data_IF_079752876488
#
_entry.id   IF_079752876488
#
_cell.length_a   1.000
_cell.length_b   1.000
_cell.length_c   1.000
_cell.angle_alpha   90.00
_cell.angle_beta   90.00
_cell.angle_gamma   90.00
#
_symmetry.space_group_name_H-M   'P 1'
#
loop_
_entity.id
_entity.type
_entity.pdbx_description
1 polymer ?
#
# COMPACT_ATOMS: atom_id res chain seq x y z
N UNK A 1 -31.00 -36.78 2.50
CA UNK A 1 -30.84 -35.81 3.68
C UNK A 1 -29.75 -35.99 4.75
N UNK A 2 -29.00 -34.73 4.12
CA UNK A 2 -28.22 -34.33 5.35
C UNK A 2 -28.65 -34.39 6.38
N UNK A 3 -28.04 -35.21 7.47
CA UNK A 3 -28.18 -34.85 9.09
C UNK A 3 -27.51 -33.49 9.29
N UNK A 4 -28.36 -33.22 10.38
CA UNK A 4 -28.13 -31.54 11.32
C UNK A 4 -26.98 -32.05 11.44
N UNK A 5 -26.25 -32.72 11.88
CA UNK A 5 -24.48 -32.69 12.23
C UNK A 5 -23.93 -32.01 11.68
N UNK A 6 -24.50 -31.86 10.22
CA UNK A 6 -23.21 -31.76 9.02
C UNK A 6 -23.36 -30.09 8.69
N UNK A 7 -24.56 -29.89 9.34
CA UNK A 7 -24.89 -28.18 8.99
C UNK A 7 -24.47 -27.08 10.13
N UNK A 8 -24.01 -27.57 10.90
CA UNK A 8 -23.55 -27.43 12.79
C UNK A 8 -22.04 -27.46 12.35
N UNK A 9 -21.48 -28.18 11.56
CA UNK A 9 -20.15 -28.32 11.43
C UNK A 9 -19.29 -27.11 10.57
N UNK A 10 -20.05 -27.07 9.70
CA UNK A 10 -19.95 -25.72 8.54
C UNK A 10 -20.15 -24.22 9.33
N UNK A 11 -20.92 -24.14 10.33
CA UNK A 11 -21.43 -22.78 11.11
C UNK A 11 -20.31 -22.85 11.78
N UNK A 12 -19.94 -23.63 12.72
CA UNK A 12 -18.59 -23.15 14.01
C UNK A 12 -16.84 -23.07 12.91
N UNK A 13 -17.15 -24.20 11.88
CA UNK A 13 -16.06 -23.31 11.03
C UNK A 13 -15.82 -22.00 10.19
N UNK A 14 -17.16 -21.45 9.96
CA UNK A 14 -17.04 -20.46 9.23
C UNK A 14 -16.95 -18.98 10.46
N UNK A 15 -17.47 -19.48 11.57
CA UNK A 15 -17.13 -18.66 12.55
C UNK A 15 -15.67 -18.69 13.16
N UNK A 16 -14.52 -19.83 13.00
CA UNK A 16 -13.27 -20.09 13.57
C UNK A 16 -12.72 -19.20 12.66
N UNK A 17 -12.99 -19.40 11.20
CA UNK A 17 -12.26 -18.78 10.50
C UNK A 17 -12.45 -16.77 10.35
N UNK A 18 -13.84 -16.69 10.77
CA UNK A 18 -13.74 -14.90 10.83
C UNK A 18 -13.42 -14.48 11.69
N UNK A 19 -12.90 -15.36 13.38
CA UNK A 19 -12.30 -14.48 14.26
C UNK A 19 -10.73 -15.11 14.37
N UNK A 20 -10.13 -15.81 13.65
CA UNK A 20 -8.73 -15.97 13.20
C UNK A 20 -8.84 -14.64 12.04
N UNK A 21 -9.30 -14.00 11.09
CA UNK A 21 -9.52 -12.75 10.36
C UNK A 21 -9.30 -11.66 10.86
N UNK A 22 -10.16 -12.15 11.68
CA UNK A 22 -10.05 -10.68 12.49
C UNK A 22 -9.10 -10.48 13.64
N UNK A 23 -8.17 -11.37 14.26
CA UNK A 23 -7.14 -11.54 14.92
C UNK A 23 -5.77 -11.21 13.73
N UNK A 24 -5.59 -11.79 12.68
CA UNK A 24 -4.68 -11.28 11.75
C UNK A 24 -4.83 -9.66 11.31
N UNK A 25 -6.04 -8.92 11.29
CA UNK A 25 -6.10 -7.46 11.56
C UNK A 25 -5.30 -6.76 12.57
N UNK A 26 -5.00 -7.91 14.00
CA UNK A 26 -4.32 -7.14 15.04
C UNK A 26 -3.15 -6.96 14.85
N UNK A 27 -2.23 -7.65 14.17
CA UNK A 27 -1.09 -7.77 14.23
C UNK A 27 0.26 -7.29 12.90
N UNK A 28 -0.77 -6.94 12.16
CA UNK A 28 -0.33 -5.87 11.06
C UNK A 28 -0.11 -3.90 12.12
N UNK A 29 1.17 -3.59 12.56
CA UNK A 29 1.45 -2.32 13.13
C UNK A 29 0.83 -1.23 12.48
N UNK A 30 -0.57 -0.83 13.15
CA UNK A 30 -1.09 0.45 12.40
C UNK A 30 -1.47 1.20 13.46
N UNK A 31 -0.45 1.79 13.49
CA UNK A 31 -0.34 3.21 14.85
C UNK A 31 -0.17 4.33 13.59
N UNK A 32 -1.27 4.56 12.73
CA UNK A 32 -1.15 5.94 12.05
C UNK A 32 -2.63 6.04 11.86
N UNK A 33 -3.85 6.30 12.47
CA UNK A 33 -4.99 6.30 12.38
C UNK A 33 -5.33 7.81 11.37
N UNK A 34 -4.38 8.36 10.44
CA UNK A 34 -5.12 9.17 9.17
C UNK A 34 -5.95 9.20 9.19
N UNK A 35 -7.05 10.23 8.70
CA UNK A 35 -8.93 9.97 8.39
C UNK A 35 -8.63 9.69 7.32
N UNK A 36 -8.99 8.36 6.52
CA UNK A 36 -9.49 8.51 4.82
C UNK A 36 -9.31 10.14 3.80
N UNK A 37 -8.41 10.40 3.24
CA UNK A 37 -8.49 11.60 2.17
C UNK A 37 -9.38 11.36 1.10
N UNK A 38 -10.18 11.66 0.69
CA UNK A 38 -10.56 12.04 -0.70
C UNK A 38 -9.01 12.34 -1.46
N UNK A 39 -8.98 11.58 -3.05
CA UNK A 39 -7.77 11.34 -3.65
C UNK A 39 -8.47 12.36 -4.41
N UNK A 40 -7.73 13.76 -4.58
CA UNK A 40 -7.38 15.12 -5.24
C UNK A 40 -7.28 14.60 -7.19
N UNK A 41 -6.51 13.89 -7.18
CA UNK A 41 -6.19 12.84 -8.45
C UNK A 41 -6.59 11.54 -8.40
N UNK A 42 -6.94 10.84 -9.55
CA UNK A 42 -7.49 9.27 -9.80
C UNK A 42 -6.22 8.67 -10.24
N UNK A 43 -5.63 8.51 -8.67
CA UNK A 43 -4.98 7.31 -8.45
C UNK A 43 -5.07 6.09 -9.05
N UNK A 44 -5.30 5.43 -10.08
CA UNK A 44 -6.32 4.02 -10.17
C UNK A 44 -5.47 2.47 -9.72
N UNK A 45 -4.22 2.68 -9.10
CA UNK A 45 -3.37 1.69 -9.29
C UNK A 45 -2.61 1.10 -7.88
N UNK A 46 -3.77 0.49 -7.53
CA UNK A 46 -3.68 -0.09 -6.19
C UNK A 46 -4.48 -1.62 -6.65
N UNK A 47 -4.15 -2.40 -5.48
CA UNK A 47 -4.86 -3.46 -5.53
C UNK A 47 -5.99 -3.54 -4.51
N UNK A 48 -7.19 -3.97 -4.36
CA UNK A 48 -8.49 -4.28 -3.73
C UNK A 48 -7.62 -5.73 -2.36
N UNK A 49 -7.25 -5.33 -1.21
CA UNK A 49 -6.77 -6.49 -0.24
C UNK A 49 -8.31 -7.71 0.09
N UNK A 50 -9.54 -7.27 -0.03
CA UNK A 50 -10.26 -8.25 -0.18
C UNK A 50 -10.52 -8.39 -1.58
N UNK A 51 -11.30 -9.71 -1.80
CA UNK A 51 -11.92 -10.17 -3.38
C UNK A 51 -12.87 -9.06 -3.59
N UNK A 52 -13.02 -8.55 -4.59
CA UNK A 52 -13.65 -7.60 -5.40
C UNK A 52 -15.22 -7.75 -4.90
N UNK A 53 -15.49 -8.91 -4.85
CA UNK A 53 -16.90 -9.54 -5.10
C UNK A 53 -17.91 -8.80 -3.66
N UNK A 54 -16.71 -8.57 -2.37
CA UNK A 54 -17.00 -8.71 -1.01
C UNK A 54 -16.93 -6.88 -1.36
N UNK A 55 -16.21 -6.22 -1.45
CA UNK A 55 -15.69 -4.75 -2.30
C UNK A 55 -17.30 -4.08 -2.95
N UNK A 56 -17.39 -4.79 -3.96
CA UNK A 56 -18.86 -4.09 -4.60
C UNK A 56 -20.02 -4.25 -4.59
N UNK A 57 -20.04 -5.56 -3.36
CA UNK A 57 -21.45 -5.68 -2.63
C UNK A 57 -21.72 -4.93 -1.61
N UNK A 58 -20.61 -4.12 -1.04
CA UNK A 58 -20.94 -3.69 0.40
C UNK A 58 -20.70 -2.37 0.00
N UNK A 59 -19.72 -1.88 -1.03
CA UNK A 59 -19.38 -0.44 -1.16
C UNK A 59 -19.63 -0.08 -2.30
N UNK A 60 -20.07 1.17 -2.62
CA UNK A 60 -20.02 2.12 -3.47
C UNK A 60 -19.71 3.42 -3.89
N UNK A 61 -19.27 3.99 -4.89
CA UNK A 61 -18.59 5.54 -4.87
C UNK A 61 -19.67 6.35 -5.17
N UNK A 62 -21.06 5.84 -5.10
CA UNK A 62 -22.17 6.85 -4.89
C UNK A 62 -23.16 6.32 -4.29
N UNK A 63 -24.27 6.71 -4.23
CA UNK A 63 -25.32 6.01 -3.26
C UNK A 63 -26.29 5.58 -4.40
N UNK A 64 -26.14 4.02 -3.38
CA UNK A 64 -26.83 2.40 -4.14
C UNK A 64 -27.36 2.12 -2.91
N UNK A 65 -28.83 1.82 -3.28
CA UNK A 65 -29.93 1.02 -2.53
C UNK A 65 -29.15 -0.20 -2.52
N UNK A 66 -28.51 -0.26 -0.75
CA UNK A 66 -28.13 -1.59 -0.32
C UNK A 66 -26.66 -1.66 0.09
N UNK A 67 -26.19 -0.38 -0.43
CA UNK A 67 -24.60 -0.07 -0.21
C UNK A 67 -24.28 0.50 0.37
N UNK A 68 -23.16 0.92 1.42
CA UNK A 68 -22.73 1.59 1.60
C UNK A 68 -21.66 2.75 1.16
N UNK A 69 -21.53 3.79 1.28
CA UNK A 69 -20.88 5.39 0.36
C UNK A 69 -19.51 4.96 0.61
N UNK A 70 -18.72 5.04 0.06
CA UNK A 70 -16.94 4.93 0.25
C UNK A 70 -16.67 6.60 1.33
N UNK A 71 -17.43 7.19 1.35
CA UNK A 71 -16.97 8.60 2.04
C UNK A 71 -17.92 8.13 3.53
N UNK A 72 -18.32 6.69 3.54
CA UNK A 72 -18.92 7.07 5.10
C UNK A 72 -17.77 6.70 5.95
N UNK A 73 -17.92 7.06 6.99
CA UNK A 73 -16.77 6.95 8.30
C UNK A 73 -16.56 5.75 8.90
N UNK A 74 -17.88 5.61 9.31
CA UNK A 74 -18.52 4.19 9.67
C UNK A 74 -17.98 3.08 9.55
N UNK A 75 -17.88 3.06 7.80
CA UNK A 75 -16.81 2.03 7.33
C UNK A 75 -15.61 1.72 6.73
N UNK A 76 -14.83 2.98 7.57
CA UNK A 76 -13.67 3.11 7.24
C UNK A 76 -12.30 1.53 6.93
N UNK A 77 -12.81 0.68 8.23
CA UNK A 77 -11.74 -0.77 7.70
C UNK A 77 -11.98 -1.24 7.01
N UNK A 78 -13.42 -0.89 6.60
CA UNK A 78 -13.58 -1.94 5.14
C UNK A 78 -13.07 -1.19 3.94
N UNK A 79 -13.23 -0.02 3.67
CA UNK A 79 -12.91 1.39 2.78
C UNK A 79 -11.10 0.84 2.61
N UNK A 80 -10.50 0.73 3.88
CA UNK A 80 -9.06 0.97 3.46
C UNK A 80 -8.68 -0.92 3.49
N UNK A 81 -9.41 -1.78 3.17
CA UNK A 81 -9.85 -2.38 2.49
C UNK A 81 -10.00 -3.04 0.79
N UNK A 82 -10.63 -1.75 0.39
CA UNK A 82 -11.03 -2.07 -0.60
C UNK A 82 -10.82 -0.43 -1.62
N UNK A 83 -9.51 -0.32 -1.48
CA UNK A 83 -9.08 1.24 -1.49
C UNK A 83 -9.41 1.22 -3.36
N UNK A 84 -8.90 0.08 -4.13
CA UNK A 84 -9.21 0.45 -5.55
C UNK A 84 -11.20 0.37 -5.93
N UNK A 85 -11.68 -0.48 -5.25
CA UNK A 85 -13.67 0.03 -5.19
C UNK A 85 -13.66 1.54 -5.37
N UNK A 86 -13.17 1.92 -4.07
CA UNK A 86 -13.28 3.03 -3.90
C UNK A 86 -12.42 4.37 -4.69
N UNK A 87 -11.81 3.93 -5.67
CA UNK A 87 -11.17 5.13 -6.36
C UNK A 87 -10.17 6.01 -4.70
N UNK A 88 -9.56 5.15 -3.92
CA UNK A 88 -9.02 6.02 -2.49
C UNK A 88 -7.53 5.48 -2.60
N UNK A 89 -7.33 4.97 -3.57
CA UNK A 89 -5.62 4.05 -3.83
C UNK A 89 -4.54 5.77 -2.87
N UNK A 90 -4.97 7.02 -3.40
CA UNK A 90 -3.59 7.33 -2.82
C UNK A 90 -3.63 7.24 -1.23
N UNK A 91 -4.68 6.83 0.13
CA UNK A 91 -4.27 6.16 0.69
C UNK A 91 -4.19 4.56 1.12
N UNK A 92 -3.69 4.36 0.72
CA UNK A 92 -2.52 3.15 0.41
C UNK A 92 -0.68 3.59 0.38
N UNK A 93 -0.04 3.08 1.49
CA UNK A 93 0.93 4.06 1.76
C UNK A 93 1.98 2.83 0.52
N UNK A 94 1.38 2.09 -0.15
CA UNK A 94 2.42 1.73 -1.15
C UNK A 94 2.38 2.61 -2.27
N UNK A 95 1.07 3.57 -2.40
CA UNK A 95 1.14 4.37 -3.86
C UNK A 95 0.93 5.50 -3.58
N UNK A 96 0.92 5.81 -2.01
CA UNK A 96 1.29 7.38 -1.71
C UNK A 96 2.61 7.87 -1.70
N UNK A 97 3.06 7.68 -2.80
CA UNK A 97 3.85 9.09 -3.13
C UNK A 97 4.60 9.60 -4.66
N UNK A 98 5.33 9.98 -4.99
CA UNK A 98 5.64 10.53 -6.33
C UNK A 98 7.01 9.40 -6.75
N UNK A 99 6.80 8.99 -8.29
CA UNK A 99 8.51 8.72 -8.85
C UNK A 99 9.20 10.13 -8.85
N UNK A 100 10.76 9.76 -8.81
CA UNK A 100 11.52 10.75 -8.71
C UNK A 100 11.94 11.21 -10.19
N UNK A 101 11.90 9.89 -11.15
CA UNK A 101 12.06 9.51 -12.31
C UNK A 101 10.78 10.20 -13.25
N UNK A 102 10.98 10.76 -14.70
CA UNK A 102 9.97 10.85 -15.23
C UNK A 102 8.54 10.24 -15.30
N UNK A 103 7.26 10.35 -15.14
CA UNK A 103 6.24 9.52 -14.98
C UNK A 103 6.27 8.72 -16.03
N UNK A 104 6.55 8.82 -17.21
CA UNK A 104 6.56 8.43 -18.93
C UNK A 104 7.58 7.16 -18.78
N UNK A 105 9.38 7.46 -18.34
CA UNK A 105 9.96 6.47 -18.44
C UNK A 105 9.52 5.37 -17.30
N UNK A 106 9.31 5.71 -16.17
CA UNK A 106 8.34 4.54 -14.90
C UNK A 106 7.47 4.08 -15.84
N UNK A 107 6.56 4.10 -16.23
CA UNK A 107 5.21 3.73 -16.98
C UNK A 107 5.54 2.84 -18.42
N UNK A 108 7.03 2.91 -18.79
CA UNK A 108 7.78 1.87 -20.24
C UNK A 108 8.11 1.14 -19.20
N UNK A 109 9.26 1.34 -18.41
CA UNK A 109 10.29 0.51 -17.50
C UNK A 109 8.91 -0.43 -16.59
N UNK A 110 7.68 -0.36 -16.28
CA UNK A 110 6.67 -1.08 -15.51
C UNK A 110 6.10 -2.07 -16.41
N UNK A 111 6.15 -1.50 -18.03
CA UNK A 111 5.52 -2.38 -18.82
C UNK A 111 5.88 -3.55 -19.00
N UNK A 112 7.89 -2.97 -19.03
CA UNK A 112 8.45 -4.11 -19.20
C UNK A 112 8.93 -4.75 -17.90
N UNK A 113 8.23 -4.86 -17.04
CA UNK A 113 8.17 -5.59 -15.90
C UNK A 113 9.59 -5.48 -14.68
N UNK A 114 10.35 -4.64 -15.06
CA UNK A 114 11.36 -4.09 -14.13
C UNK A 114 10.96 -3.81 -12.92
N UNK A 115 9.64 -3.55 -12.15
CA UNK A 115 8.78 -3.96 -10.64
C UNK A 115 9.57 -5.34 -10.44
N UNK A 116 9.28 -6.19 -10.91
CA UNK A 116 8.93 -7.24 -10.75
C UNK A 116 10.18 -8.52 -10.63
N UNK A 117 10.59 -8.89 -12.44
CA UNK A 117 11.78 -9.12 -12.11
C UNK A 117 12.97 -8.70 -12.05
N UNK A 118 14.17 -9.70 -11.19
CA UNK A 118 15.17 -9.75 -10.54
C UNK A 118 16.25 -9.33 -11.84
N UNK A 119 16.43 -7.97 -11.59
CA UNK A 119 17.24 -7.52 -12.94
C UNK A 119 17.85 -6.56 -11.88
N UNK A 120 18.85 -6.08 -12.53
CA UNK A 120 20.04 -4.69 -12.18
C UNK A 120 19.11 -3.72 -11.92
N UNK A 121 18.40 -3.69 -12.76
CA UNK A 121 17.11 -2.42 -13.07
C UNK A 121 16.17 -2.20 -12.08
N UNK A 122 15.67 -3.75 -11.03
CA UNK A 122 14.79 -3.72 -10.41
C UNK A 122 15.56 -2.63 -8.99
N UNK A 123 16.52 -2.57 -8.62
CA UNK A 123 16.56 -1.74 -7.55
C UNK A 123 16.28 -0.24 -7.84
N UNK A 124 17.18 0.11 -9.15
CA UNK A 124 16.43 1.31 -9.67
C UNK A 124 14.82 2.05 -10.32
N UNK A 125 14.14 0.67 -10.29
CA UNK A 125 12.96 0.56 -10.24
C UNK A 125 11.86 1.25 -9.07
N UNK A 126 12.43 0.18 -7.68
CA UNK A 126 11.85 0.27 -6.91
C UNK A 126 12.08 1.81 -5.95
N UNK A 127 13.40 2.39 -6.11
CA UNK A 127 14.14 3.49 -5.81
C UNK A 127 13.24 4.83 -6.16
N UNK A 128 13.15 4.49 -8.13
CA UNK A 128 13.03 5.90 -8.09
C UNK A 128 11.71 6.44 -8.96
N UNK A 129 11.19 4.77 -9.43
CA UNK A 129 9.71 4.34 -10.13
C UNK A 129 8.74 4.00 -8.85
N UNK A 130 8.81 3.94 -7.51
CA UNK A 130 8.42 3.41 -6.61
C UNK A 130 6.97 3.54 -6.41
N UNK A 131 6.31 4.49 -6.90
CA UNK A 131 4.68 5.28 -7.23
C UNK A 131 4.50 4.45 -8.01
N UNK A 132 4.72 3.76 -8.82
CA UNK A 132 4.39 2.99 -10.65
C UNK A 132 4.67 1.54 -10.50
N UNK A 133 5.93 1.68 -9.26
CA UNK A 133 5.65 0.27 -9.07
C UNK A 133 5.12 -0.57 -8.06
N UNK A 134 4.57 0.42 -7.02
CA UNK A 134 3.89 0.30 -6.21
C UNK A 134 4.37 -0.25 -4.58
N UNK A 135 5.59 0.29 -4.37
CA UNK A 135 6.81 0.47 -3.44
C UNK A 135 6.91 1.42 -2.75
N UNK A 136 5.83 2.67 -2.70
CA UNK A 136 6.42 4.04 -1.81
C UNK A 136 6.86 3.55 -0.06
N UNK A 137 5.94 2.70 0.13
CA UNK A 137 6.54 1.95 2.01
C UNK A 137 8.13 1.14 1.41
N UNK A 138 8.40 0.63 0.60
CA UNK A 138 9.46 -0.45 0.56
C UNK A 138 10.69 1.06 1.02
N UNK A 139 11.80 0.22 1.97
CA UNK A 139 12.55 1.26 2.32
C UNK A 139 13.81 0.36 2.34
N UNK A 140 13.95 -0.29 1.08
CA UNK A 140 15.31 -1.47 1.35
C UNK A 140 14.94 -2.37 1.71
N UNK A 141 16.09 -3.09 1.56
CA UNK A 141 16.45 -4.50 2.30
C UNK A 141 17.65 -5.30 3.05
N UNK A 142 17.68 -6.34 3.73
CA UNK A 142 19.09 -6.78 4.03
C UNK A 142 19.90 -5.57 4.75
N UNK A 143 21.10 -5.66 4.54
CA UNK A 143 21.94 -4.71 5.34
C UNK A 143 21.78 -2.81 4.51
N UNK A 144 20.86 -2.80 3.63
CA UNK A 144 20.63 -1.49 3.22
C UNK A 144 19.23 -0.87 3.29
N UNK A 145 18.46 -0.01 4.10
CA UNK A 145 17.21 0.01 4.69
C UNK A 145 17.56 1.74 5.36
N UNK A 146 16.61 2.11 4.68
CA UNK A 146 16.04 3.95 5.43
C UNK A 146 15.78 3.25 6.80
N UNK A 147 15.95 4.46 7.93
CA UNK A 147 15.54 4.24 9.23
C UNK A 147 14.09 4.49 9.82
N UNK A 148 13.20 4.17 10.20
CA UNK A 148 12.45 4.36 10.57
C UNK A 148 11.97 5.80 11.00
N UNK A 149 12.84 6.12 11.74
CA UNK A 149 12.44 7.65 12.75
C UNK A 149 12.37 8.91 11.59
N UNK A 150 12.57 8.63 10.10
CA UNK A 150 12.82 9.63 9.10
C UNK A 150 12.05 9.13 8.07
N UNK A 151 11.47 10.79 7.33
CA UNK A 151 10.73 10.14 5.85
C UNK A 151 11.56 10.26 5.28
N UNK A 152 12.55 9.55 4.88
CA UNK A 152 13.53 9.64 3.72
C UNK A 152 13.26 9.97 2.56
N UNK A 153 11.73 9.57 1.77
CA UNK A 153 11.08 9.94 0.81
C UNK A 153 11.03 11.62 0.65
N UNK A 154 10.81 11.97 1.69
CA UNK A 154 10.25 13.55 1.62
C UNK A 154 11.73 14.22 1.14
N UNK A 155 13.03 13.76 2.07
CA UNK A 155 14.37 14.13 2.62
C UNK A 155 14.96 14.02 1.45
N UNK A 156 14.84 13.01 0.38
CA UNK A 156 15.66 12.53 -1.05
C UNK A 156 16.05 13.86 -1.40
N UNK A 157 15.96 15.14 -1.78
CA UNK A 157 16.91 16.03 -2.58
C UNK A 157 18.19 16.45 -1.39
N UNK A 158 17.97 15.57 0.18
CA UNK A 158 18.97 16.60 0.64
C UNK A 158 20.30 15.24 0.66
N UNK A 159 20.34 14.71 -0.09
CA UNK A 159 21.08 13.72 -0.01
C UNK A 159 22.25 13.87 -1.03
N UNK A 160 21.85 14.59 -1.68
CA UNK A 160 23.32 15.74 -2.33
C UNK A 160 23.83 17.10 -1.20
N UNK A 161 23.04 16.77 0.03
CA UNK A 161 23.79 18.35 0.59
C UNK A 161 24.82 17.94 1.03
N UNK A 162 25.94 18.94 1.41
CA UNK A 162 27.29 18.21 1.77
C UNK A 162 27.13 18.68 3.69
N UNK A 163 26.52 19.23 3.96
CA UNK A 163 26.19 20.25 5.39
C UNK A 163 25.71 19.08 6.22
N UNK A 164 25.79 19.35 7.94
CA UNK A 164 25.50 18.73 8.89
C UNK A 164 24.06 17.80 8.38
N UNK A 165 23.12 18.35 7.89
CA UNK A 165 22.04 17.54 8.05
C UNK A 165 21.68 16.66 6.59
N UNK A 166 22.61 16.75 5.17
CA UNK A 166 22.68 16.23 4.12
C UNK A 166 23.38 14.80 4.79
N UNK A 167 24.51 15.16 5.48
CA UNK A 167 25.22 13.70 5.62
C UNK A 167 24.05 12.92 6.99
N UNK A 168 23.39 13.90 7.66
CA UNK A 168 22.48 12.91 8.74
C UNK A 168 21.48 12.01 7.84
N UNK A 169 21.02 12.74 6.54
CA UNK A 169 20.47 11.98 5.67
C UNK A 169 20.98 10.88 4.74
N UNK A 170 22.08 11.03 4.40
CA UNK A 170 23.08 9.86 3.76
C UNK A 170 22.97 8.96 4.88
N UNK A 171 23.04 9.21 5.84
CA UNK A 171 23.47 7.84 6.91
C UNK A 171 22.69 7.28 6.81
N UNK A 172 21.15 8.31 7.14
CA UNK A 172 20.20 7.28 7.85
C UNK A 172 18.94 6.70 6.80
N UNK A 173 18.72 7.15 5.59
CA UNK A 173 18.01 7.14 4.41
C UNK A 173 19.44 6.34 2.95
N UNK A 174 19.73 5.15 3.43
CA UNK A 174 20.47 4.70 2.78
C UNK A 174 20.00 4.36 1.34
N UNK A 175 19.20 3.76 1.39
CA UNK A 175 18.03 3.22 0.55
C UNK A 175 17.92 3.86 -0.31
N UNK A 176 17.26 5.47 0.07
CA UNK A 176 16.53 6.48 -0.67
C UNK A 176 17.72 7.29 -1.20
N UNK A 177 18.90 7.39 -0.50
CA UNK A 177 19.95 8.08 -1.38
C UNK A 177 21.24 7.02 -2.42
N UNK A 178 20.51 5.85 -2.42
CA UNK A 178 21.32 4.74 -3.48
C UNK A 178 22.55 4.38 -2.93
N UNK A 179 22.81 4.44 -1.38
CA UNK A 179 24.13 4.23 -0.68
C UNK A 179 24.62 2.89 -0.79
N UNK A 180 23.08 1.80 -1.40
CA UNK A 180 23.53 0.71 -1.13
C UNK A 180 24.54 0.06 -1.98
N UNK A 181 25.98 -0.31 -1.62
CA UNK A 181 26.87 -1.01 -1.59
C UNK A 181 26.55 -2.52 -2.28
#
# INVERSE_FOLDING_TARGET
MPSLLAIFATFIAFSIVFENLLLQISSSSYNDITPLVQCTTQQTICDDLLPNYICERFLSTEPKVGRVTCNETSFEPIVLQCLHTCNMCCNDPKYNCEDREGSQECKVLSVAKYCTEDTDYKQFMLRECANTCGTCDYRGDGNCTDATELNCRELSTLCNKTDGLGRLVRGKCQWTCGNCS
#
